data_IF_996016000596
#
_entry.id   IF_996016000596
#
_cell.length_a   1.000
_cell.length_b   1.000
_cell.length_c   1.000
_cell.angle_alpha   90.00
_cell.angle_beta   90.00
_cell.angle_gamma   90.00
#
_symmetry.space_group_name_H-M   'P 1'
#
loop_
_entity.id
_entity.type
_entity.pdbx_description
1 polymer ?
#
# COMPACT_ATOMS: atom_id res chain seq x y z
N UNK A 1 -41.76 -7.16 -22.83
CA UNK A 1 -40.25 -6.39 -23.17
C UNK A 1 -39.96 -7.12 -22.50
N UNK A 2 -38.33 -7.83 -23.39
CA UNK A 2 -37.80 -9.23 -22.98
C UNK A 2 -37.09 -9.45 -21.78
N UNK A 3 -37.52 -10.27 -20.84
CA UNK A 3 -36.40 -10.53 -20.08
C UNK A 3 -34.87 -11.10 -20.93
N UNK A 4 -33.76 -10.42 -20.90
CA UNK A 4 -32.94 -11.42 -21.25
C UNK A 4 -32.01 -12.23 -19.75
N UNK A 5 -32.16 -13.63 -20.34
CA UNK A 5 -32.08 -14.58 -19.29
C UNK A 5 -30.54 -14.41 -19.27
N UNK A 6 -29.88 -14.55 -17.70
CA UNK A 6 -28.87 -14.08 -17.32
C UNK A 6 -27.86 -15.25 -18.07
N UNK A 7 -28.00 -16.37 -18.92
CA UNK A 7 -27.33 -17.39 -19.35
C UNK A 7 -26.70 -16.16 -20.92
N UNK A 8 -27.41 -15.82 -21.15
CA UNK A 8 -27.44 -15.36 -22.72
C UNK A 8 -26.62 -14.13 -22.01
N UNK A 9 -26.08 -12.97 -21.79
CA UNK A 9 -25.14 -12.17 -20.68
C UNK A 9 -23.99 -12.89 -20.84
N UNK A 10 -23.78 -14.18 -20.08
CA UNK A 10 -22.50 -14.84 -19.69
C UNK A 10 -21.84 -15.63 -20.76
N UNK A 11 -22.41 -15.83 -22.33
CA UNK A 11 -22.19 -16.30 -23.56
C UNK A 11 -21.89 -15.11 -24.39
N UNK A 12 -21.58 -13.97 -24.47
CA UNK A 12 -21.33 -13.34 -24.93
C UNK A 12 -19.35 -13.11 -24.87
N UNK A 13 -18.75 -13.22 -25.82
CA UNK A 13 -16.90 -13.36 -25.75
C UNK A 13 -16.52 -11.64 -25.39
N UNK A 14 -17.47 -11.04 -25.52
CA UNK A 14 -16.83 -9.50 -24.92
C UNK A 14 -16.74 -9.11 -23.83
N UNK A 15 -17.26 -9.53 -22.94
CA UNK A 15 -17.19 -9.54 -21.16
C UNK A 15 -15.81 -10.51 -20.61
N UNK A 16 -15.15 -9.84 -19.59
CA UNK A 16 -14.48 -10.19 -18.49
C UNK A 16 -14.76 -10.88 -17.61
N UNK A 17 -14.60 -12.18 -16.98
CA UNK A 17 -15.12 -12.57 -16.27
C UNK A 17 -16.23 -12.32 -15.19
N UNK A 18 -17.45 -12.04 -15.74
CA UNK A 18 -18.44 -12.00 -14.85
C UNK A 18 -19.10 -12.89 -13.51
N UNK A 19 -18.31 -12.68 -12.33
CA UNK A 19 -18.31 -13.54 -10.98
C UNK A 19 -19.96 -12.82 -10.77
N UNK A 20 -20.88 -13.51 -10.73
CA UNK A 20 -22.43 -13.44 -10.47
C UNK A 20 -22.33 -13.94 -9.07
N UNK A 21 -22.18 -13.83 -7.79
CA UNK A 21 -22.86 -14.88 -6.47
C UNK A 21 -24.42 -15.71 -7.20
N UNK A 22 -24.40 -16.62 -7.18
CA UNK A 22 -25.37 -17.47 -7.24
C UNK A 22 -26.76 -17.22 -6.75
N UNK A 23 -26.75 -15.90 -5.83
CA UNK A 23 -28.25 -15.70 -4.89
C UNK A 23 -28.99 -15.19 -5.89
N UNK A 24 -29.69 -15.29 -6.88
CA UNK A 24 -31.00 -15.06 -7.61
C UNK A 24 -30.81 -15.27 -9.25
N UNK A 25 -32.12 -16.24 -9.62
CA UNK A 25 -32.50 -16.20 -10.89
C UNK A 25 -32.63 -15.01 -12.35
N UNK A 26 -32.56 -13.82 -11.44
CA UNK A 26 -33.05 -12.68 -11.81
C UNK A 26 -32.55 -10.95 -11.85
N UNK A 27 -32.71 -10.13 -12.42
CA UNK A 27 -31.45 -9.21 -12.09
C UNK A 27 -33.04 -8.56 -11.88
N UNK A 28 -32.92 -7.72 -10.96
CA UNK A 28 -33.92 -6.34 -10.75
C UNK A 28 -33.56 -4.96 -11.18
N UNK A 29 -34.39 -3.99 -11.81
CA UNK A 29 -34.73 -2.66 -11.79
C UNK A 29 -33.75 -1.65 -10.55
N UNK A 30 -33.74 -2.68 -9.21
CA UNK A 30 -32.71 -2.26 -8.31
C UNK A 30 -31.55 -2.50 -7.80
N UNK A 31 -31.26 -3.44 -8.39
CA UNK A 31 -29.55 -3.80 -8.90
C UNK A 31 -28.76 -3.27 -9.11
N UNK A 32 -27.69 -3.60 -8.16
CA UNK A 32 -26.57 -1.91 -8.07
C UNK A 32 -25.42 -3.23 -8.54
N UNK A 33 -24.83 -2.98 -9.92
CA UNK A 33 -23.73 -3.40 -10.41
C UNK A 33 -22.37 -2.63 -9.98
N UNK A 34 -21.32 -3.43 -9.64
CA UNK A 34 -20.15 -2.75 -8.84
C UNK A 34 -19.36 -3.24 -10.37
N UNK A 35 -18.45 -2.42 -11.05
CA UNK A 35 -17.69 -2.83 -11.82
C UNK A 35 -16.30 -2.63 -11.27
N UNK A 36 -15.41 -3.27 -11.64
CA UNK A 36 -14.21 -3.42 -11.29
C UNK A 36 -13.27 -3.50 -11.95
N UNK A 37 -11.85 -2.40 -12.11
CA UNK A 37 -11.20 -2.40 -12.83
C UNK A 37 -9.81 -2.32 -12.85
N UNK A 38 -9.23 -2.84 -13.46
CA UNK A 38 -7.45 -2.69 -13.03
C UNK A 38 -7.39 -1.75 -14.51
N UNK A 39 -6.44 -0.48 -14.54
CA UNK A 39 -5.47 -0.40 -15.64
C UNK A 39 -6.15 0.34 -16.18
N UNK A 40 -7.34 0.75 -16.24
CA UNK A 40 -8.63 0.94 -17.42
C UNK A 40 -9.30 -0.03 -18.15
N UNK A 41 -8.61 -1.32 -17.81
CA UNK A 41 -9.61 -2.96 -18.39
C UNK A 41 -10.72 -3.09 -17.36
N UNK A 42 -11.99 -3.46 -17.33
CA UNK A 42 -12.50 -4.37 -16.49
C UNK A 42 -12.16 -5.64 -16.04
N UNK A 43 -12.09 -5.87 -15.23
CA UNK A 43 -11.50 -7.52 -14.94
C UNK A 43 -13.26 -7.86 -14.23
N UNK A 44 -13.60 -7.99 -13.55
CA UNK A 44 -15.21 -8.38 -12.92
C UNK A 44 -16.46 -7.30 -12.45
N UNK A 45 -17.24 -7.81 -12.76
CA UNK A 45 -18.60 -7.31 -12.85
C UNK A 45 -19.29 -7.76 -11.39
N UNK A 46 -19.60 -7.14 -10.10
CA UNK A 46 -20.33 -7.52 -8.88
C UNK A 46 -21.93 -7.15 -9.07
N UNK A 47 -23.15 -8.10 -8.92
CA UNK A 47 -23.78 -7.59 -8.50
C UNK A 47 -24.64 -7.70 -6.73
N UNK A 48 -24.75 -6.52 -6.56
CA UNK A 48 -24.88 -5.84 -5.02
C UNK A 48 -26.21 -5.56 -4.53
N UNK A 49 -26.64 -5.74 -3.51
CA UNK A 49 -28.16 -5.09 -2.88
C UNK A 49 -27.52 -3.62 -2.74
N UNK A 50 -28.53 -2.47 -2.62
CA UNK A 50 -28.17 -1.18 -2.60
C UNK A 50 -27.89 -1.16 -0.98
N UNK A 51 -27.96 -2.12 0.19
CA UNK A 51 -27.34 -2.00 1.45
C UNK A 51 -25.80 -1.91 0.87
N UNK A 52 -25.18 -3.36 0.03
CA UNK A 52 -24.11 -3.49 0.13
C UNK A 52 -23.37 -2.52 -0.61
N UNK A 53 -23.92 -1.76 -1.57
CA UNK A 53 -22.92 -1.19 -2.55
C UNK A 53 -23.23 0.20 -1.64
N UNK A 54 -24.15 0.38 -1.08
CA UNK A 54 -23.80 1.71 0.05
C UNK A 54 -22.76 1.37 1.39
N UNK A 55 -22.68 0.56 1.71
CA UNK A 55 -21.81 0.31 3.15
C UNK A 55 -20.24 0.29 2.08
N UNK A 56 -20.27 -0.37 1.45
CA UNK A 56 -19.05 -0.68 0.35
C UNK A 56 -18.63 0.84 -0.10
N UNK A 57 -19.62 1.70 -0.79
CA UNK A 57 -19.27 3.31 -0.91
C UNK A 57 -18.61 4.23 -0.02
N UNK A 58 -19.51 4.32 1.44
CA UNK A 58 -19.16 4.71 2.71
C UNK A 58 -17.54 4.04 2.92
N UNK A 59 -17.35 2.68 2.97
CA UNK A 59 -16.05 2.27 3.62
C UNK A 59 -15.07 2.79 2.44
N UNK A 60 -15.29 3.10 1.06
CA UNK A 60 -14.42 3.85 0.23
C UNK A 60 -14.31 5.23 0.65
N UNK A 61 -15.51 5.52 1.06
CA UNK A 61 -14.91 7.40 0.99
C UNK A 61 -14.57 7.60 2.48
N UNK A 62 -14.61 6.59 3.77
CA UNK A 62 -13.86 6.69 4.94
C UNK A 62 -12.36 7.84 4.85
N UNK A 63 -12.16 8.84 5.36
CA UNK A 63 -10.58 8.94 5.70
C UNK A 63 -9.60 8.04 5.57
N UNK A 64 -9.07 7.40 5.03
CA UNK A 64 -7.68 6.36 4.65
C UNK A 64 -6.67 6.85 5.72
N UNK A 65 -6.65 6.24 6.92
CA UNK A 65 -5.41 6.07 7.81
C UNK A 65 -4.22 6.04 7.14
N UNK A 66 -3.31 7.60 7.49
CA UNK A 66 -1.91 7.85 6.46
C UNK A 66 -1.07 6.62 6.44
N UNK A 67 -0.85 5.88 7.68
CA UNK A 67 -0.47 4.79 8.15
C UNK A 67 -0.55 3.52 7.11
N UNK A 68 -2.04 3.19 6.89
CA UNK A 68 -2.98 2.12 6.18
C UNK A 68 -2.51 2.19 4.45
N UNK A 69 -2.38 4.01 4.02
CA UNK A 69 -2.50 3.80 2.48
C UNK A 69 -0.61 3.82 2.43
N UNK A 70 0.21 4.18 3.82
CA UNK A 70 1.42 3.91 3.16
C UNK A 70 1.86 2.46 3.44
N UNK A 71 1.42 1.97 4.07
CA UNK A 71 1.47 0.02 4.07
C UNK A 71 1.00 -0.97 2.89
N UNK A 72 -0.51 0.43 2.24
CA UNK A 72 -0.58 -0.29 0.99
C UNK A 72 0.32 0.16 0.11
N UNK A 73 0.88 1.26 0.26
CA UNK A 73 1.83 1.55 -0.90
C UNK A 73 3.43 0.70 -1.13
N UNK A 74 3.52 -0.11 0.15
CA UNK A 74 4.54 -0.97 0.51
C UNK A 74 4.27 -2.11 -0.14
N UNK A 75 3.30 -2.57 -0.12
CA UNK A 75 3.05 -3.74 -0.81
C UNK A 75 2.89 -3.65 -2.07
N UNK A 76 2.59 -2.38 -2.55
CA UNK A 76 2.06 -2.47 -4.49
C UNK A 76 3.82 -2.43 -5.12
N UNK A 77 5.26 -2.32 -4.65
CA UNK A 77 6.49 -2.01 -4.57
C UNK A 77 6.49 -3.65 -5.01
N UNK A 78 6.18 -5.15 -4.37
CA UNK A 78 6.27 -6.11 -4.72
C UNK A 78 5.81 -6.35 -5.97
N UNK A 79 4.75 -5.64 -7.11
CA UNK A 79 4.35 -5.81 -8.07
C UNK A 79 5.13 -4.99 -9.22
N UNK A 80 6.31 -4.62 -8.56
CA UNK A 80 6.73 -3.64 -9.92
C UNK A 80 7.49 -4.71 -10.79
N UNK A 81 7.27 -4.60 -12.04
CA UNK A 81 8.26 -5.04 -12.83
C UNK A 81 9.40 -4.85 -13.15
N UNK A 82 10.41 -6.09 -13.58
CA UNK A 82 12.08 -5.49 -14.01
C UNK A 82 11.76 -4.13 -14.55
N UNK A 83 12.99 -3.23 -14.18
CA UNK A 83 13.38 -2.12 -15.17
C UNK A 83 12.11 -0.63 -14.64
N UNK A 84 11.37 -1.15 -13.67
CA UNK A 84 10.85 -0.09 -13.32
C UNK A 84 11.02 1.64 -13.09
N UNK A 85 12.49 1.64 -12.74
CA UNK A 85 13.31 3.27 -12.92
C UNK A 85 13.66 3.49 -14.41
N UNK A 86 13.67 2.70 -15.38
CA UNK A 86 14.46 2.90 -16.36
C UNK A 86 16.11 2.41 -16.05
N UNK A 87 16.62 1.80 -15.37
CA UNK A 87 17.54 1.97 -14.80
C UNK A 87 18.31 0.48 -14.30
N UNK A 88 17.28 -0.41 -14.53
CA UNK A 88 17.70 -1.92 -14.13
C UNK A 88 16.59 -2.45 -12.81
N UNK A 89 15.84 -1.40 -12.17
CA UNK A 89 15.49 -1.19 -10.94
C UNK A 89 14.57 -2.77 -11.12
N UNK A 90 14.99 -2.57 -9.68
CA UNK A 90 14.19 -4.61 -9.31
C UNK A 90 13.04 -4.55 -8.27
N UNK A 91 12.45 -4.91 -8.40
CA UNK A 91 11.26 -5.28 -7.01
C UNK A 91 11.43 -5.50 -5.76
N UNK A 92 11.67 -4.95 -4.63
CA UNK A 92 12.36 -5.47 -3.26
C UNK A 92 11.54 -6.59 -3.31
N UNK A 93 12.44 -7.62 -2.11
CA UNK A 93 11.59 -8.90 -2.03
C UNK A 93 10.60 -8.99 -1.05
N UNK A 94 9.65 -9.65 -0.27
CA UNK A 94 9.13 -9.90 0.66
C UNK A 94 9.44 -9.23 2.16
N UNK A 95 10.55 -10.02 2.60
CA UNK A 95 10.83 -9.59 3.58
C UNK A 95 11.36 -7.89 4.14
N UNK A 96 12.24 -7.26 2.80
CA UNK A 96 12.53 -6.27 2.90
C UNK A 96 10.54 -5.37 3.13
N UNK A 97 10.15 -5.58 2.37
CA UNK A 97 8.71 -4.78 2.82
C UNK A 97 8.18 -4.92 3.89
N UNK A 98 8.24 -6.35 4.73
CA UNK A 98 7.47 -6.71 5.80
C UNK A 98 8.98 -6.10 6.96
N UNK A 99 9.89 -5.93 6.69
CA UNK A 99 10.76 -5.16 7.33
C UNK A 99 10.47 -3.81 7.78
N UNK A 100 10.13 -3.15 6.35
CA UNK A 100 9.48 -1.34 6.46
C UNK A 100 8.37 -1.54 7.42
N UNK A 101 7.68 -2.02 6.80
CA UNK A 101 6.53 -1.95 7.73
C UNK A 101 6.08 -2.47 9.34
N UNK A 102 7.13 -3.23 9.74
CA UNK A 102 7.07 -3.36 11.29
C UNK A 102 7.90 -2.39 12.08
N UNK A 103 8.96 -1.53 10.66
CA UNK A 103 9.34 -0.18 11.53
C UNK A 103 7.81 0.60 11.79
N UNK A 104 7.00 1.01 10.66
CA UNK A 104 5.94 1.62 11.28
C UNK A 104 5.41 1.42 12.17
N UNK A 105 5.18 -0.33 12.33
CA UNK A 105 4.20 -0.68 13.78
C UNK A 105 5.07 0.19 14.97
N UNK A 106 6.49 -0.26 15.17
CA UNK A 106 7.16 0.23 16.45
C UNK A 106 7.15 2.07 16.16
N UNK A 107 7.08 3.05 15.44
CA UNK A 107 7.01 4.41 15.17
C UNK A 107 6.09 4.91 16.25
N UNK A 108 5.83 5.72 17.06
CA UNK A 108 5.21 6.32 18.03
C UNK A 108 4.13 6.66 17.52
N UNK A 109 2.91 7.07 17.54
CA UNK A 109 2.11 7.85 16.86
C UNK A 109 1.99 8.63 16.62
N UNK A 110 2.49 9.79 17.97
CA UNK A 110 2.64 11.02 17.63
C UNK A 110 3.55 11.30 16.48
N UNK A 111 4.29 10.92 16.42
CA UNK A 111 5.47 10.99 15.16
C UNK A 111 5.08 11.08 13.65
N UNK A 112 5.41 12.48 12.84
CA UNK A 112 4.59 11.91 11.58
C UNK A 112 5.10 11.25 10.79
N UNK A 113 4.30 10.87 10.06
CA UNK A 113 4.41 9.38 9.18
C UNK A 113 5.22 9.78 8.32
N UNK A 114 6.43 8.76 7.90
CA UNK A 114 7.67 9.39 6.95
C UNK A 114 7.10 9.08 5.14
N UNK A 115 7.83 9.97 4.61
CA UNK A 115 7.76 9.49 3.14
C UNK A 115 8.51 8.38 2.56
N UNK A 116 7.62 7.18 2.04
CA UNK A 116 8.69 6.08 1.44
C UNK A 116 9.64 6.21 0.19
N UNK A 117 10.86 5.67 0.48
CA UNK A 117 11.75 5.96 -0.99
C UNK A 117 11.79 4.23 -1.47
N UNK A 118 11.92 4.20 -2.59
CA UNK A 118 12.66 2.59 -2.94
C UNK A 118 13.53 3.11 -3.91
N UNK A 119 14.86 1.97 -3.81
CA UNK A 119 15.91 1.90 -4.14
C UNK A 119 16.06 1.38 -5.77
N UNK A 120 16.96 1.08 -6.39
CA UNK A 120 17.12 0.66 -7.63
C UNK A 120 17.70 -1.46 -7.35
N UNK A 121 17.85 -1.28 -6.42
CA UNK A 121 18.14 -2.76 -5.69
C UNK A 121 17.06 -3.46 -5.37
N UNK A 122 15.87 -2.91 -5.07
CA UNK A 122 14.86 -3.26 -4.10
C UNK A 122 15.27 -2.77 -2.82
N UNK A 123 16.03 -1.81 -2.21
CA UNK A 123 16.31 -1.64 -1.03
C UNK A 123 14.87 -0.77 -0.91
N UNK A 124 14.35 -0.72 0.48
CA UNK A 124 12.98 0.17 1.10
C UNK A 124 13.54 0.86 2.14
N UNK A 125 12.83 2.46 1.95
CA UNK A 125 13.30 3.28 3.04
C UNK A 125 12.17 4.44 3.57
N UNK A 126 12.39 5.00 4.08
CA UNK A 126 11.79 5.96 5.05
C UNK A 126 12.28 7.19 4.96
N UNK A 127 12.01 8.49 4.77
CA UNK A 127 12.90 9.63 5.16
C UNK A 127 11.68 10.84 5.34
N UNK A 128 12.12 11.57 6.76
CA UNK A 128 11.64 12.94 7.24
C UNK A 128 12.46 13.82 6.49
N UNK A 129 12.04 14.63 6.10
CA UNK A 129 12.49 16.55 5.73
C UNK A 129 11.70 17.42 6.34
N UNK A 130 12.56 18.05 6.83
CA UNK A 130 12.07 19.32 7.16
C UNK A 130 13.13 20.64 6.70
N UNK A 131 13.03 22.27 6.60
CA UNK A 131 13.96 22.95 6.24
C UNK A 131 15.29 22.58 6.80
N UNK A 132 15.85 22.48 8.10
CA UNK A 132 16.94 22.39 8.49
C UNK A 132 17.35 20.78 9.09
N UNK A 133 15.94 19.70 8.70
CA UNK A 133 16.41 18.75 9.57
C UNK A 133 15.72 17.45 8.32
N UNK A 134 16.31 16.29 8.38
CA UNK A 134 16.67 15.17 7.47
C UNK A 134 16.70 13.70 8.55
N UNK A 135 15.69 13.17 8.29
CA UNK A 135 16.20 11.46 8.65
C UNK A 135 15.83 10.89 7.66
N UNK A 136 16.94 9.73 7.54
CA UNK A 136 16.01 8.37 6.45
C UNK A 136 16.84 6.92 7.49
N UNK A 137 16.01 5.91 7.08
CA UNK A 137 16.05 5.00 7.59
C UNK A 137 15.66 3.64 6.21
N UNK A 138 16.64 2.63 6.01
CA UNK A 138 16.37 1.95 5.08
C UNK A 138 16.75 0.05 5.62
N UNK A 139 16.31 -0.61 4.81
CA UNK A 139 15.82 -1.72 4.97
C UNK A 139 16.51 -2.92 3.63
N UNK A 140 17.08 -3.87 4.14
CA UNK A 140 17.28 -4.72 2.60
C UNK A 140 17.25 -6.01 3.19
N UNK A 141 16.31 -6.43 3.79
CA UNK A 141 15.20 -7.92 3.81
C UNK A 141 16.07 -8.78 4.96
N UNK A 142 16.92 -8.51 6.00
CA UNK A 142 17.62 -9.17 6.60
C UNK A 142 17.11 -9.26 8.38
N UNK A 143 16.19 -8.39 8.31
CA UNK A 143 15.80 -8.35 9.82
C UNK A 143 16.52 -7.09 10.42
N UNK A 144 17.39 -6.39 9.84
CA UNK A 144 17.97 -5.01 9.90
C UNK A 144 17.92 -3.91 9.04
N UNK A 145 17.92 -2.64 9.95
CA UNK A 145 18.29 -1.74 9.09
C UNK A 145 19.31 -0.75 9.41
N UNK A 146 19.58 0.23 8.53
CA UNK A 146 20.62 1.22 8.58
C UNK A 146 19.89 2.95 9.01
N UNK A 147 20.24 3.92 9.61
CA UNK A 147 19.51 4.94 9.88
C UNK A 147 20.82 6.25 9.92
N UNK A 148 19.94 7.20 9.17
CA UNK A 148 20.92 8.38 9.28
C UNK A 148 20.35 9.62 9.37
N UNK A 149 21.07 10.53 10.15
CA UNK A 149 20.16 11.45 10.31
C UNK A 149 20.98 12.63 10.89
N UNK A 150 20.67 13.80 10.05
CA UNK A 150 21.09 15.29 10.26
C UNK A 150 20.42 16.82 10.54
N UNK A 151 21.23 17.80 11.33
CA UNK A 151 20.56 18.95 11.32
C UNK A 151 21.37 19.89 10.88
N UNK A 152 21.62 21.43 11.28
CA UNK A 152 22.21 21.95 10.52
C UNK A 152 23.73 21.98 11.06
N UNK A 153 24.23 21.47 12.47
CA UNK A 153 24.97 21.36 13.41
C UNK A 153 25.60 19.87 13.66
N UNK A 154 24.93 18.96 13.44
CA UNK A 154 25.26 17.47 13.79
C UNK A 154 24.68 16.37 12.89
N UNK A 155 24.82 15.50 12.23
CA UNK A 155 25.05 14.16 11.48
C UNK A 155 25.37 13.08 12.76
N UNK A 156 24.36 12.07 13.03
CA UNK A 156 24.49 10.65 13.27
C UNK A 156 23.95 9.83 12.95
N UNK A 157 24.08 8.56 12.78
CA UNK A 157 23.14 7.19 12.00
C UNK A 157 24.22 5.86 12.74
N UNK A 158 23.59 4.90 12.37
CA UNK A 158 24.04 3.41 12.59
C UNK A 158 23.77 2.67 11.31
N UNK A 159 24.34 1.68 11.49
CA UNK A 159 24.57 0.81 10.01
C UNK A 159 23.96 -0.33 9.95
N UNK A 160 23.66 -0.80 11.43
CA UNK A 160 23.28 -1.99 11.58
C UNK A 160 22.32 -1.46 13.09
N UNK A 161 20.96 -1.57 12.82
CA UNK A 161 19.96 -1.92 14.12
C UNK A 161 19.14 -3.07 13.31
N UNK A 162 19.48 -3.56 14.76
CA UNK A 162 18.11 -5.31 14.56
C UNK A 162 16.66 -4.56 15.22
N UNK A 163 15.74 -5.30 14.26
CA UNK A 163 14.08 -4.88 13.71
C UNK A 163 13.53 -6.12 15.16
N UNK A 164 14.62 -6.52 15.44
CA UNK A 164 14.15 -7.78 16.42
C UNK A 164 13.90 -7.78 18.43
N UNK A 165 14.97 -6.18 18.56
CA UNK A 165 14.49 -5.94 19.49
C UNK A 165 13.03 -5.08 19.94
N UNK A 166 11.99 -5.18 19.07
CA UNK A 166 10.92 -4.51 19.00
C UNK A 166 11.06 -3.17 19.73
N UNK A 167 12.29 -2.36 19.26
CA UNK A 167 12.52 -1.26 19.74
C UNK A 167 13.25 -0.39 18.98
N UNK A 168 13.06 0.92 18.99
CA UNK A 168 13.89 2.00 18.23
C UNK A 168 14.83 3.19 18.98
N UNK A 169 15.78 2.98 18.50
CA UNK A 169 17.03 3.66 19.36
C UNK A 169 16.29 4.88 19.80
N UNK A 170 16.35 5.49 21.13
CA UNK A 170 15.94 6.42 21.56
C UNK A 170 16.55 7.95 21.06
N UNK A 171 17.42 7.54 20.48
CA UNK A 171 18.19 9.10 19.81
C UNK A 171 17.46 8.96 18.37
N UNK A 172 16.86 8.49 17.67
CA UNK A 172 16.41 8.48 16.51
C UNK A 172 14.99 8.91 16.51
N UNK A 173 14.00 8.51 17.96
CA UNK A 173 12.91 8.87 18.28
C UNK A 173 12.77 9.89 18.68
N UNK A 174 13.56 10.70 19.53
CA UNK A 174 13.95 11.58 19.71
C UNK A 174 14.42 13.10 18.98
N UNK A 175 14.87 12.74 17.98
CA UNK A 175 15.12 13.16 16.52
C UNK A 175 14.06 13.44 15.63
N UNK A 176 13.12 12.43 15.50
CA UNK A 176 11.98 12.07 14.61
C UNK A 176 11.51 13.42 15.42
N UNK A 177 10.90 13.28 16.68
CA UNK A 177 10.23 14.68 17.04
C UNK A 177 10.27 16.15 16.81
N UNK A 178 11.03 16.27 16.04
CA UNK A 178 11.71 17.56 15.14
C UNK A 178 10.37 17.88 14.17
N UNK A 179 10.03 16.91 13.48
CA UNK A 179 9.42 17.15 12.27
C UNK A 179 7.97 17.35 12.27
#
# INVERSE_FOLDING_TARGET
MAEKHIADVMKSDDLPNIYFNEFGAGISKNDIFILLGRNGKQEAILNASHITAKSLANALNEPKDKRSVLISQLNSYLLLPYDWDGYDGVAPNRQTVDDAIRLLHLLPKHISIPKPTLGNSGTVGFYWEKENFYAEVCFEGDETFWYYAKDTDNEFGEDVVSLNTNTLPDELILFLEQF
#
